data_IF_722905346968
#
_entry.id   IF_722905346968
#
_cell.length_a   1.000
_cell.length_b   1.000
_cell.length_c   1.000
_cell.angle_alpha   90.00
_cell.angle_beta   90.00
_cell.angle_gamma   90.00
#
_symmetry.space_group_name_H-M   'P 1'
#
loop_
_entity.id
_entity.type
_entity.pdbx_description
1 polymer ?
#
# COMPACT_ATOMS: atom_id res chain seq x y z
N UNK A 1 13.77 43.00 18.95
CA UNK A 1 14.07 42.19 17.89
C UNK A 1 14.01 40.83 17.89
N UNK A 2 13.21 40.68 16.87
CA UNK A 2 12.38 38.94 16.62
C UNK A 2 13.81 38.69 15.45
N UNK A 3 13.85 37.65 15.99
CA UNK A 3 15.42 36.49 15.05
C UNK A 3 14.17 36.17 14.07
N UNK A 4 14.16 36.26 12.83
CA UNK A 4 13.79 35.46 11.49
C UNK A 4 14.46 34.01 11.50
N UNK A 5 13.78 33.04 12.28
CA UNK A 5 14.13 31.47 12.02
C UNK A 5 13.34 31.15 10.54
N UNK A 6 14.87 31.03 9.72
CA UNK A 6 14.17 30.89 7.92
C UNK A 6 13.35 29.45 8.39
N UNK A 7 12.26 29.53 7.79
CA UNK A 7 11.29 27.96 7.33
C UNK A 7 11.51 27.41 5.95
N UNK A 8 12.39 26.00 6.35
CA UNK A 8 12.81 25.36 5.48
C UNK A 8 11.79 24.86 4.46
N UNK A 9 11.60 25.59 3.12
CA UNK A 9 10.51 25.48 1.81
C UNK A 9 11.54 24.38 1.60
N UNK A 10 11.17 23.28 1.21
CA UNK A 10 11.14 22.32 -0.25
C UNK A 10 10.46 22.55 -1.18
N UNK A 11 11.57 23.45 -2.17
CA UNK A 11 10.98 23.87 -3.64
C UNK A 11 10.95 22.53 -4.15
N UNK A 12 9.37 22.41 -4.75
CA UNK A 12 9.42 21.07 -5.75
C UNK A 12 9.10 21.68 -7.22
N UNK A 13 10.00 21.94 -7.72
CA UNK A 13 10.12 22.44 -9.20
C UNK A 13 8.42 21.59 -9.87
N UNK A 14 7.88 22.19 -10.09
CA UNK A 14 6.40 21.63 -11.08
C UNK A 14 5.45 22.78 -11.38
N UNK A 15 6.16 23.87 -12.45
CA UNK A 15 4.96 24.43 -13.26
C UNK A 15 3.78 24.88 -12.62
N UNK A 16 3.34 25.16 -11.67
CA UNK A 16 1.73 25.55 -11.35
C UNK A 16 2.20 26.20 -10.03
N UNK A 17 0.98 27.18 -9.91
CA UNK A 17 1.37 27.76 -8.34
C UNK A 17 1.18 26.66 -7.34
N UNK A 18 1.99 27.11 -6.40
CA UNK A 18 1.89 26.50 -5.28
C UNK A 18 0.65 26.78 -4.36
N UNK A 19 -0.32 25.26 -4.19
CA UNK A 19 -1.42 26.03 -3.12
C UNK A 19 -0.44 25.66 -1.33
N UNK A 20 -0.75 26.01 -1.02
CA UNK A 20 0.23 25.77 0.35
C UNK A 20 -0.86 25.03 1.06
N UNK A 21 -1.04 24.17 1.53
CA UNK A 21 -1.76 23.00 2.45
C UNK A 21 -1.45 23.48 3.72
N UNK A 22 -2.35 24.57 4.19
CA UNK A 22 -2.08 24.94 5.25
C UNK A 22 -2.85 24.06 6.33
N UNK A 23 -2.10 22.75 6.95
CA UNK A 23 -2.86 21.84 7.46
C UNK A 23 -2.94 22.51 9.22
N UNK A 24 -4.13 23.34 9.54
CA UNK A 24 -4.63 23.97 10.44
C UNK A 24 -5.09 22.94 12.07
N UNK A 25 -4.01 22.34 12.22
CA UNK A 25 -3.59 20.79 13.56
C UNK A 25 -2.22 20.91 13.80
N UNK A 26 -2.34 20.16 15.06
CA UNK A 26 -0.76 19.83 15.87
C UNK A 26 -0.83 18.26 14.83
N UNK A 27 -0.39 18.47 13.80
CA UNK A 27 0.47 17.40 12.94
C UNK A 27 1.45 16.91 13.40
N UNK A 28 1.90 16.39 14.48
CA UNK A 28 3.25 15.38 15.16
C UNK A 28 3.65 15.04 14.25
N UNK A 29 4.93 15.58 13.56
CA UNK A 29 5.77 15.13 12.42
C UNK A 29 6.21 13.75 12.20
N UNK A 30 6.00 12.77 11.97
CA UNK A 30 6.07 11.25 11.83
C UNK A 30 7.42 10.87 11.95
N UNK A 31 8.50 10.59 13.16
CA UNK A 31 9.93 10.20 12.84
C UNK A 31 10.20 9.45 11.19
N UNK A 32 11.27 9.48 11.26
CA UNK A 32 12.05 8.78 10.00
C UNK A 32 11.35 7.51 9.68
N UNK A 33 11.46 6.67 11.09
CA UNK A 33 11.53 5.09 11.35
C UNK A 33 9.62 5.25 10.80
N UNK A 34 8.90 5.68 11.41
CA UNK A 34 7.40 5.78 11.11
C UNK A 34 7.05 6.24 9.73
N UNK A 35 7.95 7.01 9.11
CA UNK A 35 7.48 7.28 7.43
C UNK A 35 8.01 6.53 6.58
N UNK A 36 9.53 5.57 6.89
CA UNK A 36 10.29 4.66 6.51
C UNK A 36 8.94 3.57 6.42
N UNK A 37 8.34 3.04 8.01
CA UNK A 37 6.69 1.81 7.39
C UNK A 37 6.05 2.38 6.83
N UNK A 38 5.23 3.92 7.68
CA UNK A 38 3.97 3.76 6.73
C UNK A 38 4.13 3.68 5.12
N UNK A 39 5.32 4.17 4.51
CA UNK A 39 5.90 3.55 3.28
C UNK A 39 5.99 2.81 2.76
N UNK A 40 6.21 1.50 3.51
CA UNK A 40 6.56 -0.07 3.18
C UNK A 40 4.61 -0.32 3.60
N UNK A 41 3.94 -0.57 4.64
CA UNK A 41 2.52 -1.10 4.69
C UNK A 41 1.77 -0.38 3.16
N UNK A 42 2.19 0.94 2.48
CA UNK A 42 1.46 1.40 1.30
C UNK A 42 2.12 0.51 0.36
N UNK A 43 3.14 0.49 0.59
CA UNK A 43 3.46 -0.89 -0.89
C UNK A 43 3.24 -2.24 -1.03
N UNK A 44 2.72 -2.24 0.40
CA UNK A 44 2.36 -3.83 0.36
C UNK A 44 0.82 -3.84 0.25
N UNK A 45 0.03 -3.34 0.52
CA UNK A 45 -1.25 -2.93 0.01
C UNK A 45 -1.23 -2.63 -1.55
N UNK A 46 -0.14 -2.02 -2.07
CA UNK A 46 -0.41 -1.81 -3.21
C UNK A 46 -0.05 -3.39 -4.50
N UNK A 47 1.23 -3.64 -3.85
CA UNK A 47 0.98 -5.44 -4.34
C UNK A 47 0.27 -6.31 -4.17
N UNK A 48 -0.47 -6.02 -2.92
CA UNK A 48 -1.80 -7.13 -2.68
C UNK A 48 -3.13 -6.83 -3.71
N UNK A 49 -3.44 -5.35 -4.05
CA UNK A 49 -4.09 -5.04 -4.89
C UNK A 49 -3.37 -5.44 -6.36
N UNK A 50 -2.48 -4.99 -7.05
CA UNK A 50 -1.78 -5.81 -8.27
C UNK A 50 -2.28 -6.88 -8.07
N UNK A 51 -1.61 -7.75 -7.66
CA UNK A 51 -1.88 -9.27 -7.57
C UNK A 51 -3.36 -9.73 -7.64
N UNK A 52 -3.98 -9.35 -7.02
CA UNK A 52 -5.80 -9.85 -6.76
C UNK A 52 -5.61 -8.82 -8.75
N UNK A 53 -5.49 -7.96 -9.16
CA UNK A 53 -5.62 -7.66 -10.88
C UNK A 53 -5.34 -8.85 -11.51
N UNK A 54 -3.81 -9.36 -11.40
CA UNK A 54 -3.11 -10.16 -11.97
C UNK A 54 -3.87 -11.31 -12.35
N UNK A 55 -4.89 -11.78 -11.18
CA UNK A 55 -5.35 -13.16 -10.69
C UNK A 55 -6.57 -13.00 -11.87
N UNK A 56 -7.38 -12.22 -11.67
CA UNK A 56 -8.59 -11.77 -12.56
C UNK A 56 -7.70 -11.36 -13.76
N UNK A 57 -7.30 -11.13 -14.15
CA UNK A 57 -6.31 -11.26 -15.54
C UNK A 57 -6.36 -12.42 -16.16
N UNK A 58 -5.83 -13.38 -15.35
CA UNK A 58 -5.71 -15.03 -15.83
C UNK A 58 -6.65 -15.47 -15.48
N UNK A 59 -8.07 -15.55 -14.98
CA UNK A 59 -9.53 -15.98 -15.28
C UNK A 59 -9.60 -15.14 -16.49
N UNK A 60 -9.76 -13.70 -16.85
CA UNK A 60 -10.39 -13.59 -18.03
C UNK A 60 -9.52 -14.07 -19.42
N UNK A 61 -8.22 -14.10 -19.14
CA UNK A 61 -7.13 -14.85 -20.46
C UNK A 61 -7.56 -16.61 -20.26
N UNK A 62 -8.07 -17.33 -19.33
CA UNK A 62 -8.53 -18.30 -19.63
C UNK A 62 -9.80 -18.63 -20.16
N UNK A 63 -10.86 -17.52 -20.20
CA UNK A 63 -11.97 -17.06 -20.72
C UNK A 63 -12.28 -16.92 -22.33
N UNK A 64 -10.96 -16.39 -22.67
CA UNK A 64 -10.69 -16.18 -23.88
C UNK A 64 -9.88 -17.12 -24.81
N UNK A 65 -9.24 -17.74 -24.14
CA UNK A 65 -8.39 -18.99 -24.87
C UNK A 65 -10.02 -20.15 -24.91
N UNK A 66 -11.28 -19.83 -24.37
CA UNK A 66 -11.90 -20.85 -24.11
C UNK A 66 -11.34 -22.40 -23.42
N UNK A 67 -10.52 -22.41 -22.74
CA UNK A 67 -10.30 -23.18 -21.75
C UNK A 67 -11.63 -24.07 -21.21
N UNK A 68 -11.35 -25.43 -20.63
CA UNK A 68 -12.90 -26.19 -20.77
C UNK A 68 -13.47 -25.57 -19.38
N UNK A 69 -14.77 -25.60 -19.41
CA UNK A 69 -15.56 -25.50 -18.30
C UNK A 69 -14.59 -26.10 -16.70
N UNK A 70 -13.90 -26.51 -17.13
CA UNK A 70 -13.45 -27.71 -15.96
C UNK A 70 -12.07 -27.01 -15.48
N UNK A 71 -11.39 -26.15 -16.10
CA UNK A 71 -9.80 -25.98 -15.98
C UNK A 71 -10.34 -24.25 -15.87
N UNK A 72 -11.41 -23.81 -16.03
CA UNK A 72 -11.74 -22.23 -15.54
C UNK A 72 -12.02 -22.61 -14.06
N UNK A 73 -12.51 -23.10 -13.86
CA UNK A 73 -13.12 -23.53 -12.46
C UNK A 73 -11.99 -24.15 -11.53
N UNK A 74 -10.80 -24.65 -12.30
CA UNK A 74 -9.90 -25.20 -11.03
C UNK A 74 -8.91 -24.09 -11.30
N UNK A 75 -8.46 -22.82 -12.15
CA UNK A 75 -8.36 -21.81 -12.13
C UNK A 75 -8.85 -20.74 -10.96
N UNK A 76 -10.12 -20.67 -10.66
CA UNK A 76 -10.93 -19.80 -10.18
C UNK A 76 -10.98 -20.16 -8.75
N UNK A 77 -10.81 -21.55 -8.29
CA UNK A 77 -10.58 -22.46 -7.10
C UNK A 77 -9.69 -22.30 -6.45
N UNK A 78 -8.14 -22.37 -7.04
CA UNK A 78 -7.01 -21.95 -7.28
C UNK A 78 -6.37 -20.85 -6.64
N UNK A 79 -6.52 -19.46 -7.32
CA UNK A 79 -7.32 -18.17 -7.55
C UNK A 79 -7.52 -17.77 -5.94
N UNK A 80 -8.78 -18.33 -5.72
CA UNK A 80 -9.48 -18.22 -4.46
C UNK A 80 -8.85 -18.83 -3.32
N UNK A 81 -8.39 -20.01 -3.26
CA UNK A 81 -7.17 -20.35 -1.96
C UNK A 81 -6.19 -19.75 -2.01
N UNK A 82 -5.16 -18.94 -2.98
CA UNK A 82 -4.25 -18.57 -3.01
C UNK A 82 -4.70 -17.29 -2.34
N UNK A 83 -5.91 -16.11 -2.37
CA UNK A 83 -6.17 -14.98 -2.27
C UNK A 83 -6.68 -15.31 -0.56
N UNK A 84 -7.19 -16.42 -0.23
CA UNK A 84 -7.38 -16.80 1.54
C UNK A 84 -6.12 -16.39 1.87
N UNK A 85 -5.09 -17.55 1.73
CA UNK A 85 -3.48 -17.44 2.63
C UNK A 85 -3.19 -16.63 2.43
N UNK A 86 -3.05 -15.84 1.60
CA UNK A 86 -2.38 -14.51 1.67
C UNK A 86 -2.98 -13.32 1.91
N UNK A 87 -3.89 -13.48 2.14
CA UNK A 87 -5.30 -11.99 3.04
C UNK A 87 -4.52 -12.46 4.43
N UNK A 88 -4.78 -13.81 5.19
CA UNK A 88 -4.26 -14.10 6.38
C UNK A 88 -2.91 -13.85 6.34
N UNK A 89 -1.91 -14.05 5.20
CA UNK A 89 -0.41 -13.90 5.95
C UNK A 89 -0.62 -12.57 5.90
N UNK A 90 -0.94 -11.32 5.26
CA UNK A 90 -0.78 -10.13 4.79
C UNK A 90 -1.25 -9.76 6.07
N UNK A 91 -2.49 -9.98 6.85
CA UNK A 91 -3.15 -9.62 8.00
C UNK A 91 -2.13 -10.01 9.31
N UNK A 92 -1.27 -10.99 9.45
CA UNK A 92 -0.33 -11.35 10.13
C UNK A 92 0.47 -10.73 10.34
N UNK A 93 1.27 -10.39 8.98
CA UNK A 93 2.26 -9.55 8.84
C UNK A 93 1.75 -7.91 9.62
N UNK A 94 0.76 -7.24 9.10
CA UNK A 94 0.30 -5.94 9.48
C UNK A 94 0.04 -6.35 11.29
N UNK A 95 -0.66 -7.16 11.77
CA UNK A 95 0.01 -7.32 13.23
C UNK A 95 0.85 -7.63 13.67
N UNK A 96 2.13 -8.06 13.06
CA UNK A 96 3.41 -8.25 13.83
C UNK A 96 3.68 -6.99 13.94
N UNK A 97 3.52 -5.71 12.53
CA UNK A 97 4.01 -4.65 12.68
C UNK A 97 3.55 -3.87 13.35
N UNK A 98 2.53 -3.83 13.89
CA UNK A 98 1.63 -2.91 14.70
C UNK A 98 2.14 -3.64 16.45
N UNK A 99 2.11 -5.26 16.91
CA UNK A 99 3.18 -5.09 18.07
C UNK A 99 4.04 -4.89 17.64
N UNK A 100 5.25 -4.66 16.91
CA UNK A 100 6.58 -4.22 17.61
C UNK A 100 6.42 -2.38 17.29
N UNK A 101 5.23 -2.11 16.63
CA UNK A 101 5.47 -0.15 16.94
C UNK A 101 5.19 -0.44 18.64
N UNK A 102 3.71 -0.85 19.24
CA UNK A 102 3.88 -0.92 20.60
C UNK A 102 4.59 -1.32 21.55
N UNK A 103 5.37 -1.96 21.36
CA UNK A 103 6.17 -2.66 22.23
C UNK A 103 8.01 -2.43 21.97
N UNK A 104 8.35 -1.48 20.99
CA UNK A 104 9.61 -1.21 20.74
C UNK A 104 10.70 -1.62 20.22
N UNK A 105 10.04 -2.56 19.73
CA UNK A 105 11.67 -3.24 19.11
C UNK A 105 11.47 -3.45 17.46
#
# INVERSE_FOLDING_TARGET
MAEEHEIPVLQVNGGGAPRAFVMAGKATPLTPAQAKRARYVQNLKENYGRLKEYLQAAEHFAVVCELSQERIQAVLAANDAALVELSLKFEEKLKEYDRRIKHGD
#
